data_IF_478510602881
#
_entry.id   IF_478510602881
#
_cell.length_a   1.000
_cell.length_b   1.000
_cell.length_c   1.000
_cell.angle_alpha   90.00
_cell.angle_beta   90.00
_cell.angle_gamma   90.00
#
_symmetry.space_group_name_H-M   'P 1'
#
loop_
_entity.id
_entity.type
_entity.pdbx_description
1 polymer ?
#
# COMPACT_ATOMS: atom_id res chain seq x y z
N UNK A 1 -95.68 -14.55 12.50
CA UNK A 1 -94.90 -12.84 12.01
C UNK A 1 -93.48 -13.67 12.68
N UNK A 2 -92.24 -14.03 11.69
CA UNK A 2 -91.19 -14.18 12.08
C UNK A 2 -90.10 -13.39 11.04
N UNK A 3 -89.58 -12.00 11.57
CA UNK A 3 -88.90 -11.18 10.82
C UNK A 3 -87.46 -11.76 11.23
N UNK A 4 -86.98 -11.82 9.39
CA UNK A 4 -86.06 -12.07 8.70
C UNK A 4 -84.78 -10.69 9.32
N UNK A 5 -83.86 -11.47 9.75
CA UNK A 5 -82.51 -10.98 9.70
C UNK A 5 -81.50 -10.61 8.45
N UNK A 6 -81.45 -9.49 8.55
CA UNK A 6 -80.22 -8.95 7.33
C UNK A 6 -78.97 -8.82 7.59
N UNK A 7 -77.71 -9.68 7.09
CA UNK A 7 -76.71 -9.89 7.53
C UNK A 7 -76.14 -8.73 6.97
N UNK A 8 -75.32 -7.84 7.17
CA UNK A 8 -74.27 -6.58 7.10
C UNK A 8 -72.87 -7.33 6.81
N UNK A 9 -72.57 -7.48 5.88
CA UNK A 9 -70.82 -7.93 5.51
C UNK A 9 -70.21 -6.45 5.59
N UNK A 10 -69.20 -6.90 6.96
CA UNK A 10 -67.93 -6.05 6.71
C UNK A 10 -67.02 -5.83 6.15
N UNK A 11 -66.57 -5.45 5.24
CA UNK A 11 -65.48 -5.28 3.48
C UNK A 11 -64.46 -4.74 5.00
N UNK A 12 -63.82 -5.78 5.36
CA UNK A 12 -62.09 -4.94 5.67
C UNK A 12 -61.50 -5.16 5.05
N UNK A 13 -60.92 -3.66 4.55
CA UNK A 13 -60.15 -2.95 3.16
C UNK A 13 -58.61 -3.49 4.24
N UNK A 14 -57.43 -4.27 3.85
CA UNK A 14 -56.17 -4.45 4.39
C UNK A 14 -55.25 -2.96 3.93
N UNK A 15 -54.71 -2.56 4.06
CA UNK A 15 -54.19 -1.68 4.08
C UNK A 15 -52.54 -1.83 3.96
N UNK A 16 -52.19 -2.14 3.07
CA UNK A 16 -50.16 -3.18 3.12
C UNK A 16 -49.85 -1.80 2.52
N UNK A 17 -48.58 -1.58 4.03
CA UNK A 17 -47.63 -0.20 3.95
C UNK A 17 -46.35 -1.63 2.81
N UNK A 18 -46.20 -0.92 1.91
CA UNK A 18 -45.09 -1.48 1.22
C UNK A 18 -43.77 -0.61 1.93
N UNK A 19 -42.87 -0.94 2.89
CA UNK A 19 -42.18 0.16 3.36
C UNK A 19 -40.63 0.18 1.89
N UNK A 20 -40.76 1.50 1.66
CA UNK A 20 -39.75 1.54 0.79
C UNK A 20 -38.54 1.83 1.27
N UNK A 21 -37.67 0.58 1.06
CA UNK A 21 -36.15 0.72 1.66
C UNK A 21 -34.85 2.02 1.30
N UNK A 22 -34.31 2.45 1.33
CA UNK A 22 -33.71 3.17 1.12
C UNK A 22 -32.53 2.75 0.24
N UNK A 23 -32.35 3.12 -0.81
CA UNK A 23 -31.02 3.05 -2.24
C UNK A 23 -29.42 2.95 -1.04
N UNK A 24 -28.75 1.78 -1.62
CA UNK A 24 -27.35 2.31 -0.84
C UNK A 24 -26.94 3.35 -1.53
N UNK A 25 -26.21 4.01 -0.47
CA UNK A 25 -25.20 5.31 -1.15
C UNK A 25 -24.47 4.72 -2.05
N UNK A 26 -23.73 5.77 -3.07
CA UNK A 26 -22.53 4.93 -3.86
C UNK A 26 -21.44 5.46 -2.93
N UNK A 27 -20.63 4.33 -3.00
CA UNK A 27 -19.24 4.32 -1.73
C UNK A 27 -18.24 5.10 -2.76
N UNK A 28 -17.36 6.01 -1.95
CA UNK A 28 -16.54 6.87 -2.34
C UNK A 28 -15.69 6.68 -2.93
N UNK A 29 -15.16 6.59 -4.55
CA UNK A 29 -14.23 6.48 -5.50
C UNK A 29 -12.75 6.56 -4.57
N UNK A 30 -11.99 4.70 -5.11
CA UNK A 30 -10.47 5.51 -4.25
C UNK A 30 -9.77 6.52 -4.55
N UNK A 31 -9.56 7.62 -3.93
CA UNK A 31 -8.37 8.52 -3.94
C UNK A 31 -7.10 7.67 -4.44
N UNK A 32 -6.49 7.96 -5.80
CA UNK A 32 -5.84 7.67 -6.37
C UNK A 32 -4.69 9.00 -5.57
N UNK A 33 -3.35 8.10 -5.01
CA UNK A 33 -2.62 8.87 -4.36
C UNK A 33 -1.99 9.68 -5.88
N UNK A 34 -1.86 11.45 -5.27
CA UNK A 34 -0.86 11.65 -6.35
C UNK A 34 0.74 11.48 -6.67
N UNK A 35 0.85 11.34 -7.64
CA UNK A 35 2.67 10.75 -7.49
C UNK A 35 3.68 11.88 -7.72
N UNK A 36 4.36 11.76 -6.67
CA UNK A 36 5.17 12.83 -6.18
C UNK A 36 6.45 12.58 -6.57
N UNK A 37 6.80 13.72 -7.49
CA UNK A 37 9.27 13.45 -7.91
C UNK A 37 9.45 13.30 -6.66
N UNK A 38 10.48 12.02 -6.82
CA UNK A 38 11.60 12.40 -5.69
C UNK A 38 12.95 11.16 -6.20
N UNK A 39 14.20 11.82 -5.63
CA UNK A 39 15.00 11.09 -5.99
C UNK A 39 15.31 10.12 -5.09
N UNK A 40 15.75 9.20 -6.07
CA UNK A 40 15.94 7.67 -5.88
C UNK A 40 17.68 7.25 -6.06
N UNK A 41 18.39 6.84 -4.65
CA UNK A 41 19.67 6.50 -5.47
C UNK A 41 19.64 4.59 -4.71
N UNK A 42 21.04 4.33 -5.20
CA UNK A 42 21.00 2.53 -3.83
C UNK A 42 22.08 2.61 -3.20
N UNK A 43 21.69 1.37 -2.44
CA UNK A 43 22.97 1.40 -1.27
C UNK A 43 22.51 -0.53 -1.48
N UNK A 44 23.80 -0.97 -1.29
CA UNK A 44 24.15 -2.61 -1.96
C UNK A 44 23.89 -3.33 -0.40
N UNK A 45 23.82 -2.55 0.87
CA UNK A 45 23.84 -3.50 2.10
C UNK A 45 22.64 -3.68 1.94
N UNK A 46 21.52 -3.03 1.22
CA UNK A 46 20.27 -3.63 1.11
C UNK A 46 19.59 -4.89 0.43
N UNK A 47 20.89 -4.99 -0.51
CA UNK A 47 20.99 -6.70 -0.98
C UNK A 47 21.33 -7.65 -0.18
N UNK A 48 22.36 -7.91 0.90
CA UNK A 48 22.36 -8.81 2.15
C UNK A 48 21.34 -9.16 2.64
N UNK A 49 20.57 -10.23 1.69
CA UNK A 49 19.77 -11.52 2.48
C UNK A 49 19.87 -11.28 4.13
N UNK A 50 21.08 -11.99 4.61
CA UNK A 50 21.19 -12.16 6.12
C UNK A 50 21.25 -11.15 6.84
N UNK A 51 21.07 -9.74 6.50
CA UNK A 51 21.03 -8.32 7.52
C UNK A 51 19.72 -8.12 8.18
N UNK A 52 20.09 -8.26 9.09
CA UNK A 52 19.23 -8.49 10.14
C UNK A 52 18.39 -7.11 10.11
N UNK A 53 16.80 -6.87 10.44
CA UNK A 53 15.61 -6.19 10.22
C UNK A 53 16.40 -5.20 11.62
N UNK A 54 17.24 -5.40 12.60
CA UNK A 54 17.42 -4.64 14.21
C UNK A 54 18.44 -3.69 13.70
N UNK A 55 18.90 -3.62 12.16
CA UNK A 55 19.72 -2.91 12.13
C UNK A 55 19.61 -0.86 11.02
N UNK A 56 17.81 -1.67 10.76
CA UNK A 56 17.25 -0.14 10.20
C UNK A 56 16.16 0.17 11.35
N UNK A 57 15.25 1.40 10.72
CA UNK A 57 14.43 1.97 11.38
C UNK A 57 13.29 1.27 11.51
N UNK A 58 12.98 0.51 11.21
CA UNK A 58 11.80 -0.32 11.20
C UNK A 58 12.13 -1.90 11.50
N UNK A 59 12.96 -1.70 12.45
CA UNK A 59 13.34 -2.69 13.24
C UNK A 59 12.08 -3.48 14.48
N UNK A 60 11.76 -2.65 15.28
CA UNK A 60 10.83 -3.32 16.45
C UNK A 60 9.71 -2.34 16.73
N UNK A 61 9.03 -2.66 17.96
CA UNK A 61 8.20 -1.53 18.42
C UNK A 61 6.82 -1.95 17.84
N UNK A 62 5.85 -1.40 17.94
CA UNK A 62 4.49 -1.52 17.45
C UNK A 62 4.20 -1.67 15.59
N UNK A 63 5.07 -0.76 14.98
CA UNK A 63 5.20 -0.21 13.68
C UNK A 63 5.96 -1.26 13.23
N UNK A 64 7.10 -1.64 14.44
CA UNK A 64 8.49 -2.78 13.26
C UNK A 64 8.05 -3.48 12.34
N UNK A 65 8.75 -4.43 11.74
CA UNK A 65 8.96 -5.26 10.54
C UNK A 65 9.05 -6.66 11.66
N UNK A 66 10.04 -7.09 12.86
CA UNK A 66 10.24 -7.40 13.31
C UNK A 66 8.96 -7.54 14.18
N UNK A 67 8.32 -6.59 14.89
CA UNK A 67 7.23 -7.30 15.95
C UNK A 67 6.11 -8.00 14.70
N UNK A 68 5.99 -7.57 13.59
CA UNK A 68 5.47 -8.50 12.23
C UNK A 68 6.05 -10.00 11.84
N UNK A 69 7.03 -10.44 12.37
CA UNK A 69 7.77 -11.29 12.36
C UNK A 69 8.56 -11.49 11.16
N UNK A 70 9.12 -10.90 10.60
CA UNK A 70 9.99 -10.59 9.81
C UNK A 70 11.32 -10.90 10.85
N UNK A 71 12.55 -11.19 10.39
CA UNK A 71 13.36 -11.58 10.50
C UNK A 71 14.93 -10.87 10.26
N UNK A 72 15.26 -10.90 8.98
CA UNK A 72 16.34 -10.41 7.93
C UNK A 72 15.48 -9.89 6.98
N UNK A 73 16.45 -9.20 5.77
CA UNK A 73 15.97 -8.37 4.62
C UNK A 73 15.09 -9.45 3.97
N UNK A 74 15.95 -10.62 3.56
CA UNK A 74 15.33 -12.19 2.75
C UNK A 74 14.14 -12.54 3.55
N UNK A 75 13.46 -12.19 4.45
CA UNK A 75 12.32 -12.84 5.31
C UNK A 75 11.02 -11.98 4.76
N UNK A 76 11.57 -10.81 3.75
CA UNK A 76 10.48 -9.92 3.49
C UNK A 76 9.81 -10.37 2.19
N UNK A 77 9.15 -10.45 1.78
CA UNK A 77 8.37 -11.12 0.83
C UNK A 77 8.86 -10.39 -0.69
N UNK A 78 9.13 -8.79 -0.86
CA UNK A 78 9.27 -8.89 -2.30
C UNK A 78 10.79 -8.20 -1.62
N UNK A 79 11.71 -8.68 -1.26
CA UNK A 79 13.26 -8.96 -1.32
C UNK A 79 13.76 -9.32 -2.84
N UNK A 80 14.46 -8.62 -3.24
CA UNK A 80 15.30 -7.77 -2.93
C UNK A 80 15.02 -6.03 -3.17
N UNK A 81 13.88 -5.79 -3.44
CA UNK A 81 13.22 -4.79 -3.71
C UNK A 81 12.66 -4.13 -2.18
N UNK A 82 13.41 -3.69 -1.50
CA UNK A 82 13.32 -2.87 -0.01
C UNK A 82 14.61 -1.51 0.11
N UNK A 83 13.97 -0.81 0.82
CA UNK A 83 14.80 0.42 0.72
C UNK A 83 14.57 1.10 2.09
N UNK A 84 15.22 2.05 1.90
CA UNK A 84 15.01 3.48 2.93
C UNK A 84 13.64 4.37 2.10
N UNK A 85 12.96 4.72 2.72
CA UNK A 85 12.26 6.10 1.89
C UNK A 85 11.70 7.14 2.68
N UNK A 86 11.54 7.90 1.55
CA UNK A 86 11.59 9.56 2.40
C UNK A 86 10.12 9.90 3.69
N UNK A 87 9.24 8.76 3.42
CA UNK A 87 7.76 9.15 4.48
C UNK A 87 8.71 8.17 5.93
N UNK A 88 10.01 7.53 5.83
CA UNK A 88 10.22 7.34 7.05
C UNK A 88 11.27 8.49 7.98
N UNK A 89 10.21 9.16 9.41
CA UNK A 89 11.40 9.39 10.18
C UNK A 89 12.44 9.36 11.22
N UNK A 90 12.54 7.86 11.38
CA UNK A 90 13.24 7.00 11.98
C UNK A 90 12.22 5.60 12.42
N UNK A 91 12.91 5.57 13.56
CA UNK A 91 12.89 4.37 14.11
C UNK A 91 11.28 4.20 14.98
N UNK A 92 10.48 2.95 14.98
CA UNK A 92 8.94 2.91 15.04
C UNK A 92 8.17 3.96 14.47
N UNK A 93 8.23 4.59 12.78
CA UNK A 93 7.60 5.32 12.25
C UNK A 93 6.38 4.41 11.67
N UNK A 94 5.22 5.15 11.70
CA UNK A 94 3.74 4.42 10.85
C UNK A 94 4.05 3.99 9.59
N UNK A 95 4.66 4.13 8.85
CA UNK A 95 5.00 4.14 7.83
C UNK A 95 6.04 3.37 7.82
N UNK A 96 6.40 2.49 7.91
CA UNK A 96 7.36 1.36 8.46
C UNK A 96 6.38 -0.20 7.70
N UNK A 97 7.52 -0.51 6.63
CA UNK A 97 6.74 -1.81 6.12
C UNK A 97 5.68 -1.73 4.98
N UNK A 98 5.28 -0.01 4.79
CA UNK A 98 4.58 0.39 3.59
C UNK A 98 5.42 0.35 2.52
N UNK A 99 4.24 -0.08 1.12
CA UNK A 99 4.83 -0.84 0.04
C UNK A 99 4.72 0.48 -0.91
N UNK A 100 5.74 0.99 -1.84
CA UNK A 100 5.73 2.05 -2.38
C UNK A 100 6.35 1.44 -4.03
N UNK A 101 5.54 2.23 -5.32
CA UNK A 101 5.34 1.82 -6.57
C UNK A 101 6.56 2.93 -7.10
N UNK A 102 7.87 2.81 -6.85
CA UNK A 102 8.91 3.39 -7.80
C UNK A 102 9.03 3.81 -9.08
N UNK A 103 8.52 4.94 -9.95
CA UNK A 103 8.35 4.50 -11.29
C UNK A 103 9.05 5.84 -11.95
N UNK A 104 9.89 4.88 -12.83
CA UNK A 104 11.49 5.50 -13.59
C UNK A 104 10.89 5.93 -15.20
N UNK A 105 10.93 7.09 -15.70
CA UNK A 105 10.53 7.29 -17.00
C UNK A 105 11.85 8.11 -17.70
N UNK A 106 12.56 7.97 -18.52
CA UNK A 106 14.11 8.54 -19.30
C UNK A 106 14.18 7.78 -20.77
N UNK A 107 14.13 8.54 -21.57
CA UNK A 107 14.12 8.33 -22.99
C UNK A 107 13.46 6.93 -23.54
N UNK A 108 14.17 5.78 -23.33
CA UNK A 108 13.21 3.99 -23.57
C UNK A 108 12.74 3.37 -22.15
N UNK A 109 13.63 4.34 -21.12
CA UNK A 109 13.50 3.16 -20.24
C UNK A 109 12.09 4.04 -19.32
N UNK A 110 11.29 2.70 -19.44
CA UNK A 110 9.68 3.19 -18.82
C UNK A 110 9.46 2.39 -17.77
N UNK A 111 9.73 2.23 -16.16
CA UNK A 111 9.63 1.02 -15.53
C UNK A 111 9.06 1.44 -14.06
N UNK A 112 8.27 0.77 -13.49
CA UNK A 112 7.81 0.61 -12.36
C UNK A 112 8.25 -0.52 -11.38
N UNK A 113 8.40 -0.35 -10.32
CA UNK A 113 9.00 -1.41 -9.07
C UNK A 113 8.26 -1.19 -8.35
N UNK A 114 7.81 -2.21 -7.19
CA UNK A 114 7.36 -2.41 -6.01
C UNK A 114 8.44 -2.35 -5.02
N UNK A 115 8.59 -1.42 -3.87
CA UNK A 115 9.49 -1.37 -2.93
C UNK A 115 9.12 -1.25 -1.42
N UNK A 116 9.36 -2.17 -0.51
CA UNK A 116 9.00 -1.96 0.58
C UNK A 116 9.74 -1.11 1.34
N UNK A 117 9.43 -0.01 1.98
CA UNK A 117 10.19 0.87 3.00
C UNK A 117 10.77 0.49 4.48
N UNK A 118 11.46 -0.17 5.12
CA UNK A 118 12.79 -0.54 5.68
C UNK A 118 13.16 0.24 6.34
N UNK A 119 13.50 1.17 6.31
CA UNK A 119 14.46 2.80 6.53
C UNK A 119 14.10 3.79 6.44
N UNK A 120 14.77 4.97 7.06
CA UNK A 120 15.13 6.31 6.85
C UNK A 120 15.84 6.64 5.93
N UNK A 121 15.08 7.26 5.32
CA UNK A 121 16.28 7.81 3.80
C UNK A 121 15.50 9.43 3.28
N UNK A 122 15.82 10.62 4.79
CA UNK A 122 15.23 12.08 4.48
C UNK A 122 15.10 13.18 3.16
N UNK A 123 16.31 11.98 2.41
CA UNK A 123 16.50 12.81 1.24
C UNK A 123 16.34 12.31 -0.09
N UNK A 124 15.39 11.08 0.27
CA UNK A 124 14.01 10.64 -1.15
C UNK A 124 14.33 8.86 -0.67
N UNK A 125 14.85 8.14 -1.80
CA UNK A 125 14.30 6.49 -1.49
C UNK A 125 16.01 6.37 -1.77
N UNK A 126 16.91 4.90 -1.15
CA UNK A 126 17.52 5.00 -1.01
C UNK A 126 17.54 3.32 -1.03
N UNK A 127 17.12 2.18 -2.21
CA UNK A 127 16.94 0.85 -2.33
C UNK A 127 18.24 0.28 -2.55
N UNK A 128 17.85 -1.67 -2.79
CA UNK A 128 18.55 -2.14 -3.08
C UNK A 128 19.36 -1.83 -4.42
N UNK A 129 20.54 -2.23 -5.03
CA UNK A 129 20.97 -2.18 -5.77
C UNK A 129 20.47 -3.16 -7.21
N UNK A 130 20.21 -4.30 -6.35
CA UNK A 130 19.16 -4.89 -7.72
C UNK A 130 17.54 -4.65 -7.39
N UNK A 131 16.95 -3.76 -6.93
CA UNK A 131 15.81 -3.18 -6.72
C UNK A 131 16.28 -1.85 -8.17
N UNK A 132 17.06 -1.06 -7.55
CA UNK A 132 17.57 0.11 -8.66
C UNK A 132 17.78 -0.45 -10.16
N UNK A 133 18.86 -1.89 -10.09
CA UNK A 133 18.72 -2.11 -11.43
C UNK A 133 17.72 -2.42 -12.17
N UNK A 134 16.41 -2.95 -11.50
CA UNK A 134 15.35 -3.06 -11.92
C UNK A 134 14.65 -2.09 -12.59
N UNK A 135 14.70 -0.81 -11.87
CA UNK A 135 14.52 -0.05 -12.00
C UNK A 135 14.76 1.03 -13.37
N UNK A 136 16.03 1.00 -13.50
CA UNK A 136 16.76 1.88 -14.35
C UNK A 136 17.31 0.58 -15.39
N UNK A 137 16.83 -0.45 -15.74
CA UNK A 137 16.97 -1.61 -16.78
C UNK A 137 18.38 -1.86 -17.32
N UNK A 138 19.26 -1.48 -15.38
CA UNK A 138 20.62 -2.68 -15.50
C UNK A 138 21.83 -1.14 -15.20
N UNK A 139 21.14 -0.06 -15.31
CA UNK A 139 21.94 0.90 -15.22
C UNK A 139 22.60 1.64 -13.79
N UNK A 140 22.03 1.50 -13.04
CA UNK A 140 21.98 1.61 -11.14
C UNK A 140 23.49 2.55 -11.16
N UNK A 141 24.69 2.24 -11.10
CA UNK A 141 26.50 2.23 -10.96
C UNK A 141 26.14 3.42 -12.03
N UNK A 142 25.95 3.32 -12.97
CA UNK A 142 26.40 4.30 -14.14
C UNK A 142 25.37 5.89 -13.59
N UNK A 143 24.51 5.65 -13.17
CA UNK A 143 23.79 6.75 -12.96
C UNK A 143 23.90 7.51 -11.70
N UNK A 144 24.00 6.30 -10.59
CA UNK A 144 24.41 6.60 -9.11
C UNK A 144 22.94 6.94 -8.88
N UNK A 145 21.94 7.95 -9.28
CA UNK A 145 20.90 8.57 -8.47
C UNK A 145 19.99 8.76 -9.99
N UNK A 146 18.47 8.73 -9.76
CA UNK A 146 17.73 9.01 -10.78
C UNK A 146 16.45 10.16 -10.15
N UNK A 147 15.66 10.66 -10.66
CA UNK A 147 14.33 11.49 -10.61
C UNK A 147 13.40 10.57 -10.95
N UNK A 148 12.26 10.08 -10.10
CA UNK A 148 11.16 9.15 -10.23
C UNK A 148 10.00 9.91 -9.73
N UNK A 149 9.01 8.80 -9.62
CA UNK A 149 7.81 9.29 -9.29
C UNK A 149 7.50 8.07 -8.20
N UNK A 150 7.03 8.24 -7.28
CA UNK A 150 6.57 7.51 -5.88
C UNK A 150 5.17 7.85 -5.79
N UNK A 151 4.70 6.22 -5.30
CA UNK A 151 2.87 6.28 -5.18
C UNK A 151 3.08 5.21 -3.68
N UNK A 152 2.14 5.58 -2.88
CA UNK A 152 2.08 4.47 -1.93
C UNK A 152 0.88 3.64 -2.53
N UNK A 153 1.31 2.16 -2.28
CA UNK A 153 -0.02 1.28 -2.80
C UNK A 153 -0.17 0.51 -2.04
N UNK A 154 -0.92 -0.44 -2.11
CA UNK A 154 -1.55 -1.93 -0.93
C UNK A 154 -0.47 -2.77 -0.93
N UNK A 155 -0.52 -3.02 0.72
CA UNK A 155 0.76 -4.14 0.58
C UNK A 155 0.83 -5.31 -0.04
N UNK A 156 -0.61 -5.50 0.11
CA UNK A 156 -0.60 -6.75 -1.20
C UNK A 156 0.51 -6.35 -2.39
N UNK A 157 0.68 -5.53 -2.89
CA UNK A 157 1.64 -5.41 -4.33
C UNK A 157 2.87 -5.45 -3.99
N UNK A 158 3.78 -5.81 -2.60
CA UNK A 158 5.08 -6.15 -2.03
C UNK A 158 4.40 -7.59 -1.75
N UNK A 159 3.39 -7.94 -1.75
CA UNK A 159 3.11 -9.12 -0.72
C UNK A 159 2.84 -9.58 0.45
N UNK A 160 3.00 -8.59 1.32
CA UNK A 160 2.59 -8.20 2.85
C UNK A 160 1.16 -8.32 2.99
#
# INVERSE_FOLDING_TARGET
>A
MKSSITFTSAFLATLSLVAAAPAPAPAPAPALAAAETVSVSYDASYDVGTSSLNTVACSDGVNGLVSRGYTDFASLPSFPNIGGAITIAGWNSPNCGKCYALHYSNGKIDKTINVIAVDAAPGGFNIGLQAMNALTNGLAEQLGRVDATYVEVEPSACGL
#
